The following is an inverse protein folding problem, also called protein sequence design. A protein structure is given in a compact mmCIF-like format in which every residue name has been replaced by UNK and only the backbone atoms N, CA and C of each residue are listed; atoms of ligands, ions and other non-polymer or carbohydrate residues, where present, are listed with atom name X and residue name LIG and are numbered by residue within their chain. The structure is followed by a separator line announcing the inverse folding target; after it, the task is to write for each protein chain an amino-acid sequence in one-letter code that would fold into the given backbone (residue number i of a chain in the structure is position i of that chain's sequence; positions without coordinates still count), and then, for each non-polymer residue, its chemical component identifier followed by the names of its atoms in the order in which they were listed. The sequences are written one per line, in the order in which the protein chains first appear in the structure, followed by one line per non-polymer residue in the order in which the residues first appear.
data_IF_351189828135
#
_entry.id   IF_351189828135
#
_cell.length_a   1.000
_cell.length_b   1.000
_cell.length_c   1.000
_cell.angle_alpha   90.00
_cell.angle_beta   90.00
_cell.angle_gamma   90.00
#
_symmetry.space_group_name_H-M   'P 1'
#
loop_
_entity.id
_entity.type
_entity.pdbx_description
1 polymer ?
#
# COMPACT_ATOMS: atom_id res chain seq x y z
N UNK A 1 -6.64 9.43 -31.12
CA UNK A 1 -5.72 8.36 -30.46
C UNK A 1 -4.81 8.06 -31.24
N UNK A 2 -3.44 8.46 -31.06
CA UNK A 2 -2.73 8.09 -32.28
C UNK A 2 -2.73 6.79 -31.33
N UNK A 3 -2.37 5.58 -32.45
CA UNK A 3 -2.19 3.86 -32.13
C UNK A 3 -0.45 3.97 -31.85
N UNK A 4 0.08 4.78 -32.57
CA UNK A 4 1.68 4.97 -32.28
C UNK A 4 2.30 5.72 -30.76
N UNK A 5 1.55 5.83 -30.34
CA UNK A 5 1.57 6.19 -28.39
C UNK A 5 1.57 5.04 -27.76
N UNK A 6 1.51 4.04 -28.06
CA UNK A 6 1.37 2.55 -27.54
C UNK A 6 2.48 2.07 -27.21
N UNK A 7 2.93 2.30 -25.82
CA UNK A 7 4.57 2.00 -25.39
C UNK A 7 4.11 0.73 -24.62
N UNK A 8 4.69 -0.35 -24.65
CA UNK A 8 4.62 -1.42 -23.88
C UNK A 8 5.73 -1.33 -23.25
N UNK A 9 5.67 -1.51 -21.69
CA UNK A 9 7.16 -1.56 -20.57
C UNK A 9 7.16 -2.76 -19.57
N UNK A 10 8.40 -3.31 -19.63
CA UNK A 10 8.72 -4.26 -19.05
C UNK A 10 9.64 -3.68 -17.69
N UNK A 11 9.58 -4.67 -16.62
CA UNK A 11 10.01 -4.18 -15.26
C UNK A 11 10.87 -5.55 -14.59
N UNK A 12 12.19 -5.31 -14.76
CA UNK A 12 11.99 -6.71 -13.74
C UNK A 12 12.47 -6.28 -12.32
N UNK A 13 12.01 -7.60 -11.71
CA UNK A 13 12.30 -6.87 -9.83
C UNK A 13 12.97 -8.41 -9.77
N UNK A 14 13.80 -7.93 -8.64
CA UNK A 14 14.40 -9.16 -8.09
C UNK A 14 13.77 -9.30 -6.58
N UNK A 15 13.57 -10.42 -6.12
CA UNK A 15 12.75 -11.17 -5.30
C UNK A 15 13.11 -11.92 -3.89
N UNK A 16 13.22 -12.01 -2.93
CA UNK A 16 13.68 -12.55 -2.32
C UNK A 16 12.86 -13.07 -0.66
N UNK A 17 12.72 -14.45 -0.74
CA UNK A 17 11.21 -14.46 -0.24
C UNK A 17 9.69 -14.60 -0.31
N UNK A 18 9.41 -14.22 -1.65
CA UNK A 18 8.40 -13.28 -1.77
C UNK A 18 8.20 -12.13 -2.08
N UNK A 19 9.43 -11.18 -1.33
CA UNK A 19 9.30 -9.68 -1.41
C UNK A 19 10.12 -9.13 -2.23
N UNK A 20 9.77 -8.02 -3.22
CA UNK A 20 10.53 -7.59 -4.10
C UNK A 20 11.46 -6.78 -3.30
N UNK A 21 12.69 -6.86 -3.58
CA UNK A 21 14.14 -6.50 -3.11
C UNK A 21 14.69 -5.01 -3.88
N UNK A 22 15.00 -5.54 -5.01
CA UNK A 22 15.14 -4.44 -6.00
C UNK A 22 14.18 -4.31 -7.09
N UNK A 23 13.38 -3.45 -7.42
CA UNK A 23 12.90 -2.97 -8.91
C UNK A 23 13.58 -2.08 -9.06
N UNK A 24 13.13 -1.62 -10.49
CA UNK A 24 13.92 -0.73 -12.03
C UNK A 24 14.27 0.74 -10.99
N UNK A 25 13.38 1.37 -10.07
CA UNK A 25 13.61 2.22 -9.20
C UNK A 25 15.08 2.38 -8.57
N UNK A 26 15.09 1.24 -7.89
CA UNK A 26 15.95 0.72 -6.64
C UNK A 26 16.81 0.42 -7.47
N UNK A 27 17.36 -0.41 -8.29
CA UNK A 27 18.08 -0.44 -9.03
C UNK A 27 19.12 0.47 -9.40
N UNK A 28 17.96 1.94 -10.23
CA UNK A 28 18.66 3.15 -10.75
C UNK A 28 19.62 3.64 -9.13
N UNK A 29 18.90 3.34 -8.31
CA UNK A 29 19.46 4.26 -6.79
C UNK A 29 20.83 3.52 -6.41
N UNK A 30 21.36 2.15 -6.51
CA UNK A 30 22.26 1.60 -6.53
C UNK A 30 23.08 1.99 -7.66
N UNK A 31 22.92 2.11 -9.17
CA UNK A 31 23.88 2.84 -9.60
C UNK A 31 24.28 3.94 -9.00
N UNK A 32 23.11 4.77 -9.01
CA UNK A 32 23.70 6.26 -8.35
C UNK A 32 24.66 6.22 -7.10
N UNK A 33 24.36 5.68 -6.52
CA UNK A 33 25.32 5.53 -5.11
C UNK A 33 26.54 5.00 -5.78
N UNK A 34 26.76 4.23 -6.62
CA UNK A 34 28.00 3.74 -7.17
C UNK A 34 28.54 4.54 -7.81
N UNK A 35 27.94 5.34 -8.56
CA UNK A 35 28.37 6.77 -9.14
C UNK A 35 29.09 7.81 -8.13
N UNK A 36 28.17 8.39 -7.25
CA UNK A 36 28.19 9.70 -6.81
C UNK A 36 28.75 9.08 -5.59
N UNK A 37 28.78 8.02 -5.02
CA UNK A 37 29.69 7.60 -3.52
C UNK A 37 28.81 8.50 -2.67
N UNK A 38 28.21 8.90 -2.65
CA UNK A 38 27.32 9.53 -1.43
C UNK A 38 25.80 9.19 -1.24
N UNK A 39 25.31 9.23 -0.56
CA UNK A 39 23.80 8.44 -0.12
C UNK A 39 23.30 10.35 -0.47
N UNK A 40 23.50 11.62 0.22
CA UNK A 40 23.09 12.61 0.19
C UNK A 40 23.36 12.88 -1.20
N UNK A 41 24.10 12.79 -2.01
CA UNK A 41 23.95 13.32 -3.78
C UNK A 41 23.06 12.60 -4.73
N UNK A 42 22.73 11.77 -4.26
CA UNK A 42 21.86 10.73 -4.73
C UNK A 42 20.78 10.96 -4.55
N UNK A 43 20.02 10.89 -3.29
CA UNK A 43 18.81 11.39 -2.79
C UNK A 43 18.75 13.01 -2.90
N UNK A 44 19.44 13.85 -3.95
CA UNK A 44 19.36 15.11 -4.09
C UNK A 44 18.82 14.60 -5.31
N UNK A 45 19.78 13.48 -6.68
CA UNK A 45 19.89 13.40 -7.78
C UNK A 45 17.90 12.93 -7.98
N UNK A 46 18.11 12.31 -7.20
CA UNK A 46 16.01 11.82 -7.62
C UNK A 46 15.75 12.80 -6.84
N UNK A 47 15.76 13.59 -6.11
CA UNK A 47 14.47 14.75 -5.87
C UNK A 47 13.77 14.03 -4.28
N UNK A 48 14.28 13.51 -3.70
CA UNK A 48 13.67 12.39 -2.17
C UNK A 48 14.56 13.02 -1.09
N UNK A 49 13.98 13.11 0.20
CA UNK A 49 14.42 13.13 1.21
C UNK A 49 15.46 12.23 1.49
N UNK A 50 16.42 12.33 2.18
CA UNK A 50 17.70 11.65 2.75
C UNK A 50 17.31 10.38 3.19
N UNK A 51 16.61 10.67 4.51
CA UNK A 51 15.47 10.01 5.21
C UNK A 51 14.81 8.85 4.30
N UNK A 52 14.29 8.86 3.41
CA UNK A 52 13.81 8.25 2.15
C UNK A 52 14.88 7.21 1.65
N UNK A 53 15.68 7.86 1.33
CA UNK A 53 16.71 6.84 0.60
C UNK A 53 17.47 6.23 1.75
N UNK A 54 17.76 6.42 2.78
CA UNK A 54 18.18 5.21 3.88
C UNK A 54 16.55 4.46 4.53
N UNK A 55 15.53 4.73 4.50
CA UNK A 55 14.91 3.89 4.47
C UNK A 55 14.23 2.66 3.83
N UNK A 56 14.92 3.25 2.26
CA UNK A 56 14.71 2.40 1.18
C UNK A 56 15.84 1.01 1.58
N UNK A 57 17.26 1.53 1.78
CA UNK A 57 18.23 0.64 1.99
C UNK A 57 17.89 -0.29 3.45
N UNK A 58 17.65 0.71 4.38
CA UNK A 58 17.06 0.18 5.46
C UNK A 58 15.97 -1.40 5.49
N UNK A 59 15.25 -1.20 4.77
CA UNK A 59 14.48 -2.15 4.44
C UNK A 59 14.96 -2.97 3.87
N UNK A 60 15.77 -3.26 2.61
CA UNK A 60 16.20 -3.62 2.01
C UNK A 60 17.07 -4.79 2.86
N UNK A 61 17.80 -3.92 3.33
CA UNK A 61 19.00 -5.03 4.06
C UNK A 61 18.20 -5.58 5.63
N UNK A 62 17.10 -5.21 6.30
CA UNK A 62 16.28 -6.03 7.46
C UNK A 62 15.94 -6.98 6.33
N UNK A 63 15.14 -7.34 5.21
CA UNK A 63 14.45 -8.42 4.61
C UNK A 63 15.72 -9.35 4.09
N UNK A 64 16.62 -9.04 3.89
CA UNK A 64 18.08 -9.93 3.64
C UNK A 64 18.86 -10.20 4.33
N UNK A 65 18.72 -9.40 5.73
CA UNK A 65 19.73 -10.07 7.01
C UNK A 65 21.24 -9.56 6.32
N UNK A 66 21.54 -8.85 5.67
CA UNK A 66 22.72 -7.96 5.13
C UNK A 66 22.79 -6.72 4.95
N UNK A 67 24.34 -6.33 5.18
CA UNK A 67 24.47 -5.07 4.65
C UNK A 67 25.05 -4.56 2.67
N UNK A 68 23.68 -3.66 2.38
CA UNK A 68 23.92 -3.41 0.89
C UNK A 68 24.96 -2.41 1.05
N UNK A 69 25.30 -1.39 1.87
CA UNK A 69 25.80 -0.01 1.58
C UNK A 69 26.50 -0.16 3.17
N UNK A 70 27.90 0.28 3.33
CA UNK A 70 28.48 0.38 3.41
C UNK A 70 29.21 2.21 3.64
N UNK A 71 29.46 2.61 5.04
CA UNK A 71 29.88 3.76 4.82
C UNK A 71 30.95 4.04 5.57
N UNK A 72 31.70 5.03 4.99
CA UNK A 72 33.54 5.44 5.62
C UNK A 72 33.30 7.00 6.04
N UNK A 73 33.90 7.18 7.40
CA UNK A 73 33.80 8.41 7.98
C UNK A 73 35.21 9.24 7.56
N UNK A 74 34.83 10.29 7.00
CA UNK A 74 35.83 11.66 7.04
C UNK A 74 37.04 11.22 6.14
N UNK A 75 37.52 12.27 5.37
CA UNK A 75 38.95 12.27 4.27
C UNK A 75 38.83 11.97 2.93
N UNK A 76 39.97 11.54 2.41
CA UNK A 76 39.85 11.51 0.69
C UNK A 76 39.40 10.02 0.27
N UNK A 77 39.04 9.09 1.40
CA UNK A 77 38.09 7.79 1.24
C UNK A 77 36.68 8.06 1.67
N UNK A 78 36.26 8.88 2.19
CA UNK A 78 35.10 8.99 3.14
C UNK A 78 33.88 9.04 1.56
N UNK A 79 32.56 8.44 2.40
CA UNK A 79 31.44 8.10 1.24
C UNK A 79 30.84 6.96 1.74
N UNK A 80 29.63 6.58 0.54
CA UNK A 80 28.64 5.55 0.89
C UNK A 80 29.13 4.55 -0.16
N UNK A 81 29.48 3.49 -0.51
CA UNK A 81 29.99 2.35 -1.28
C UNK A 81 28.91 0.91 -1.36
N UNK A 82 28.58 0.70 -2.47
CA UNK A 82 28.10 -0.65 -2.13
C UNK A 82 29.05 -1.97 -1.33
N UNK A 83 27.98 -2.70 -0.84
CA UNK A 83 29.27 -3.94 -0.28
C UNK A 83 29.54 -4.89 -1.52
N UNK A 84 30.32 -5.96 -1.33
CA UNK A 84 30.42 -6.99 -2.22
C UNK A 84 28.61 -7.55 -2.93
N UNK A 85 27.98 -8.07 -1.59
CA UNK A 85 26.81 -8.55 -1.79
C UNK A 85 26.04 -7.35 -2.46
N UNK A 86 25.84 -5.93 -2.16
CA UNK A 86 24.90 -4.62 -2.56
C UNK A 86 25.88 -5.15 -4.24
N UNK A 87 26.64 -4.97 -4.51
CA UNK A 87 27.22 -4.87 -6.20
C UNK A 87 26.74 -6.39 -6.63
N UNK A 88 26.92 -7.45 -6.16
CA UNK A 88 26.15 -8.96 -6.68
C UNK A 88 24.92 -8.43 -7.04
N UNK A 89 23.79 -8.30 -6.31
CA UNK A 89 22.80 -7.96 -6.28
C UNK A 89 22.63 -7.13 -7.79
N UNK A 90 22.93 -5.81 -7.75
CA UNK A 90 22.71 -5.00 -8.85
C UNK A 90 23.15 -5.63 -9.54
N UNK A 91 24.44 -6.04 -10.04
CA UNK A 91 24.86 -7.11 -10.94
C UNK A 91 24.07 -8.39 -11.75
N UNK A 92 23.28 -8.83 -10.58
CA UNK A 92 21.69 -9.81 -11.03
C UNK A 92 21.03 -9.21 -11.34
N UNK A 93 20.77 -8.16 -11.15
CA UNK A 93 19.66 -7.40 -11.84
C UNK A 93 20.28 -6.80 -13.54
N UNK A 94 21.57 -6.44 -13.60
CA UNK A 94 21.78 -5.66 -14.87
C UNK A 94 22.01 -7.20 -15.75
N UNK A 95 21.91 -8.22 -15.49
CA UNK A 95 22.68 -9.20 -16.28
C UNK A 95 21.46 -9.57 -16.96
N UNK A 96 19.91 -9.84 -15.94
CA UNK A 96 18.87 -9.86 -16.16
C UNK A 96 18.20 -9.10 -17.05
N UNK A 97 18.30 -7.99 -17.14
CA UNK A 97 18.34 -7.00 -17.83
C UNK A 97 18.56 -6.74 -19.25
N UNK A 98 19.79 -7.42 -19.41
CA UNK A 98 20.58 -7.13 -20.73
C UNK A 98 20.39 -8.49 -21.19
N UNK A 99 20.07 -9.99 -20.49
CA UNK A 99 19.22 -10.75 -21.39
C UNK A 99 17.74 -10.76 -21.63
N UNK A 100 16.88 -10.00 -21.21
CA UNK A 100 15.93 -9.34 -21.44
C UNK A 100 15.81 -8.43 -22.67
N UNK A 101 16.55 -7.36 -22.89
CA UNK A 101 17.02 -6.72 -23.93
C UNK A 101 17.61 -7.09 -25.56
N UNK A 102 18.20 -8.53 -25.30
CA UNK A 102 18.64 -9.01 -26.61
C UNK A 102 17.88 -9.82 -26.97
N UNK A 103 16.82 -10.28 -25.70
CA UNK A 103 15.60 -11.22 -26.62
C UNK A 103 14.44 -10.55 -27.07
N UNK A 104 14.33 -9.32 -26.33
CA UNK A 104 13.20 -8.54 -26.99
C UNK A 104 13.23 -7.48 -27.79
N UNK A 105 14.71 -7.48 -28.25
CA UNK A 105 15.21 -6.20 -29.46
C UNK A 105 15.11 -4.56 -28.31
N UNK A 106 14.86 -3.46 -28.78
CA UNK A 106 14.87 -2.26 -28.96
C UNK A 106 13.45 -2.08 -27.68
N UNK A 107 12.62 -2.91 -27.37
CA UNK A 107 11.65 -2.37 -26.95
C UNK A 107 12.15 -1.39 -25.48
N UNK A 108 11.65 -0.51 -25.55
CA UNK A 108 12.21 0.39 -24.56
C UNK A 108 11.96 -0.48 -23.22
N UNK A 109 12.90 -0.53 -22.85
CA UNK A 109 13.23 -0.74 -21.42
C UNK A 109 13.36 0.70 -20.78
N UNK A 110 12.54 0.86 -19.45
CA UNK A 110 12.40 2.09 -18.33
C UNK A 110 14.23 2.45 -17.84
N UNK A 111 15.31 2.92 -18.98
CA UNK A 111 16.54 3.15 -18.34
C UNK A 111 16.33 4.87 -19.10
N UNK A 112 15.65 5.64 -18.32
CA UNK A 112 15.81 7.07 -18.31
C UNK A 112 15.41 7.69 -17.22
N UNK A 113 15.67 8.88 -16.61
CA UNK A 113 15.54 10.13 -15.55
C UNK A 113 13.78 9.23 -15.32
N UNK A 114 12.99 8.88 -14.27
CA UNK A 114 12.01 8.82 -14.29
C UNK A 114 11.46 10.16 -14.02
N UNK A 115 10.75 10.57 -15.14
CA UNK A 115 10.50 12.32 -14.78
C UNK A 115 9.65 12.54 -12.97
N UNK A 116 10.00 13.49 -12.31
CA UNK A 116 8.99 14.04 -11.47
C UNK A 116 7.57 13.41 -11.33
N UNK A 117 7.17 12.85 -10.62
CA UNK A 117 6.26 12.47 -10.30
C UNK A 117 4.73 13.85 -10.65
N UNK A 118 3.76 14.10 -11.18
CA UNK A 118 3.17 15.63 -10.94
C UNK A 118 2.37 15.41 -9.79
N UNK A 119 1.92 14.01 -8.93
CA UNK A 119 0.95 13.90 -8.48
C UNK A 119 1.82 12.66 -7.54
N UNK A 120 1.89 12.88 -6.64
CA UNK A 120 2.51 11.42 -5.53
C UNK A 120 0.91 11.20 -4.52
N UNK A 121 0.45 10.11 -4.79
CA UNK A 121 -0.76 9.57 -3.59
C UNK A 121 -0.16 8.68 -2.82
N UNK A 122 -0.50 8.48 -1.37
CA UNK A 122 -0.52 7.24 -0.87
C UNK A 122 -1.40 6.88 -0.44
N UNK A 123 -1.82 5.39 -0.01
CA UNK A 123 -3.34 4.92 -0.17
C UNK A 123 -2.98 3.23 1.13
N UNK A 124 -4.20 3.11 1.43
CA UNK A 124 -4.19 1.69 1.71
C UNK A 124 -4.28 1.18 0.01
N UNK A 125 -4.43 -0.54 0.92
CA UNK A 125 -5.05 -1.62 -0.95
C UNK A 125 -6.43 -1.15 -0.84
N UNK A 126 -7.15 -0.75 -2.17
CA UNK A 126 -8.15 -0.55 -2.50
C UNK A 126 -8.83 -0.60 -4.07
N UNK A 127 -10.05 -0.97 -4.24
CA UNK A 127 -10.03 -0.91 -5.78
C UNK A 127 -10.42 0.42 -6.45
N UNK A 128 -11.24 0.04 -5.75
CA UNK A 128 -11.73 2.30 -6.10
C UNK A 128 -10.89 3.57 -6.69
N UNK A 129 -9.71 3.47 -5.85
CA UNK A 129 -8.34 4.67 -5.51
C UNK A 129 -7.57 4.10 -6.94
N UNK A 130 -7.36 2.64 -7.24
CA UNK A 130 -6.66 2.03 -8.35
C UNK A 130 -7.08 2.81 -9.77
N UNK A 131 -8.57 2.30 -9.52
CA UNK A 131 -9.53 2.69 -10.78
C UNK A 131 -9.07 4.51 -10.92
N UNK A 132 -8.53 5.19 -10.01
CA UNK A 132 -9.29 7.00 -9.91
C UNK A 132 -7.49 7.28 -10.56
N UNK A 133 -6.44 6.31 -10.22
CA UNK A 133 -4.53 6.50 -10.50
C UNK A 133 -4.83 6.30 -11.83
N UNK A 134 -5.12 5.00 -12.56
CA UNK A 134 -5.06 4.86 -13.76
C UNK A 134 -6.23 5.59 -14.92
N UNK A 135 -7.38 6.26 -14.14
CA UNK A 135 -7.54 7.48 -14.72
C UNK A 135 -7.04 8.55 -14.57
N UNK A 136 -6.62 8.99 -14.15
CA UNK A 136 -5.74 10.13 -14.12
C UNK A 136 -4.15 9.89 -15.05
N UNK A 137 -3.72 8.77 -15.14
CA UNK A 137 -2.81 8.35 -15.70
C UNK A 137 -3.04 8.29 -17.50
N UNK A 138 -4.26 7.72 -17.50
CA UNK A 138 -4.80 7.77 -19.08
C UNK A 138 -5.07 9.46 -19.45
N UNK A 139 -4.80 10.37 -18.63
CA UNK A 139 -4.93 11.63 -18.70
C UNK A 139 -3.76 12.21 -19.33
N UNK A 140 -2.68 11.13 -18.75
CA UNK A 140 -1.34 11.60 -18.86
C UNK A 140 -0.79 13.08 -17.73
N UNK A 141 -1.18 12.59 -16.67
CA UNK A 141 -0.96 12.80 -15.59
C UNK A 141 0.00 11.76 -14.63
N UNK A 142 1.24 12.27 -14.75
CA UNK A 142 2.70 11.07 -13.93
C UNK A 142 2.33 10.88 -12.32
N UNK A 143 1.36 10.10 -12.24
CA UNK A 143 1.03 9.58 -10.92
C UNK A 143 1.45 8.75 -10.22
N UNK A 144 2.39 8.88 -9.20
CA UNK A 144 3.47 7.84 -8.38
C UNK A 144 2.25 7.56 -7.37
N UNK A 145 1.76 6.02 -7.03
CA UNK A 145 1.11 5.75 -6.18
C UNK A 145 2.15 4.72 -5.19
N UNK A 146 1.45 5.16 -3.70
CA UNK A 146 2.36 4.42 -2.51
C UNK A 146 1.17 3.59 -2.01
N UNK A 147 1.16 2.09 -2.31
CA UNK A 147 0.68 1.66 -1.49
C UNK A 147 1.07 1.18 -0.07
N UNK A 148 0.70 2.00 0.59
CA UNK A 148 1.35 1.58 2.34
C UNK A 148 0.24 1.54 3.41
N UNK A 149 -0.69 1.55 3.57
CA UNK A 149 -1.72 1.25 4.22
C UNK A 149 -2.33 2.53 4.80
N UNK A 150 -2.84 3.12 5.64
CA UNK A 150 -3.24 4.67 5.94
C UNK A 150 -2.93 5.15 6.65
N UNK A 151 -2.20 4.65 8.09
CA UNK A 151 -1.35 4.97 9.13
C UNK A 151 0.14 5.83 8.54
N UNK A 152 0.40 5.29 7.76
CA UNK A 152 1.71 5.25 7.02
C UNK A 152 1.77 6.77 5.89
N UNK A 153 0.45 6.28 4.91
CA UNK A 153 -0.01 7.34 4.59
C UNK A 153 -0.48 8.95 4.92
N UNK A 154 -0.64 9.03 6.29
CA UNK A 154 -1.14 10.12 6.79
C UNK A 154 0.64 10.46 7.85
N UNK A 155 1.31 9.91 7.63
CA UNK A 155 2.75 10.29 8.41
C UNK A 155 3.54 10.93 7.20
N UNK A 156 3.14 10.42 5.80
CA UNK A 156 3.91 10.91 5.03
C UNK A 156 3.48 11.96 4.31
N UNK A 157 2.29 12.43 4.08
CA UNK A 157 2.04 13.49 4.03
C UNK A 157 2.05 14.49 4.97
N UNK A 158 1.83 14.00 6.28
CA UNK A 158 2.81 15.33 7.22
C UNK A 158 3.89 15.53 7.45
N UNK A 159 4.93 15.03 6.68
CA UNK A 159 6.27 15.04 6.67
C UNK A 159 6.47 15.92 5.20
N UNK A 160 5.46 16.09 3.79
CA UNK A 160 4.99 16.40 2.66
C UNK A 160 6.34 15.63 1.64
N UNK A 161 5.99 14.26 1.89
CA UNK A 161 6.78 13.46 1.04
C UNK A 161 5.84 12.79 0.62
N UNK A 162 4.24 13.43 0.38
CA UNK A 162 3.69 13.13 -0.80
C UNK A 162 2.53 13.95 -1.06
N UNK A 163 1.93 14.11 -1.92
CA UNK A 163 1.05 15.19 -1.60
C UNK A 163 -0.61 14.65 -1.49
N UNK A 164 -0.69 13.98 -1.43
CA UNK A 164 -2.41 13.47 -1.57
C UNK A 164 -2.26 11.82 -0.05
N UNK A 165 -2.70 11.71 0.53
CA UNK A 165 -3.07 10.58 1.66
C UNK A 165 -4.26 10.21 1.43
N UNK A 166 -4.41 8.94 1.19
CA UNK A 166 -5.90 7.99 1.52
C UNK A 166 -6.04 7.04 2.59
N UNK A 167 -7.13 7.24 3.39
CA UNK A 167 -7.28 6.61 5.08
C UNK A 167 -9.09 6.13 5.53
N UNK A 168 -8.31 5.24 6.06
CA UNK A 168 -9.66 4.48 6.55
C UNK A 168 -9.53 4.38 8.09
N UNK A 169 -8.75 4.87 8.53
CA UNK A 169 -8.54 4.67 10.29
C UNK A 169 -9.82 4.80 10.94
N UNK A 170 -10.35 3.50 11.46
CA UNK A 170 -11.76 3.54 12.20
C UNK A 170 -11.11 4.14 14.23
N UNK A 171 -11.35 4.89 14.71
CA UNK A 171 -11.64 5.16 16.22
C UNK A 171 -12.93 4.72 16.95
N UNK A 172 -12.11 4.02 17.87
CA UNK A 172 -13.10 3.07 18.41
C UNK A 172 -14.06 3.87 20.01
N UNK A 173 -13.77 5.37 20.45
CA UNK A 173 -13.40 6.06 21.09
C UNK A 173 -15.06 6.91 20.74
N UNK A 174 -14.00 7.77 19.38
CA UNK A 174 -15.03 8.62 18.83
C UNK A 174 -15.96 8.17 17.98
N UNK A 175 -16.32 7.04 17.68
CA UNK A 175 -16.96 6.00 16.76
C UNK A 175 -16.67 6.70 15.48
N UNK A 176 -15.65 7.22 14.87
CA UNK A 176 -15.60 8.20 13.79
C UNK A 176 -14.54 7.57 12.97
N UNK A 177 -13.96 8.26 11.29
CA UNK A 177 -13.11 7.74 10.85
C UNK A 177 -12.24 8.46 10.70
N UNK A 178 -11.03 8.86 10.49
CA UNK A 178 -9.48 9.90 10.22
C UNK A 178 -9.75 10.85 11.28
N UNK A 179 -10.86 10.96 12.06
CA UNK A 179 -10.50 12.89 12.56
C UNK A 179 -9.77 12.58 13.61
N UNK A 180 -9.46 11.81 14.59
CA UNK A 180 -8.41 11.68 15.65
C UNK A 180 -7.12 11.25 14.60
N UNK A 181 -6.69 10.54 14.04
CA UNK A 181 -5.46 9.98 13.14
C UNK A 181 -4.94 11.80 12.29
N UNK A 182 -5.78 11.96 11.92
CA UNK A 182 -5.28 13.43 11.72
C UNK A 182 -4.60 14.50 12.57
N UNK A 183 -5.31 14.53 13.77
CA UNK A 183 -4.49 15.24 14.82
C UNK A 183 -3.25 14.57 15.53
N UNK A 184 -3.59 13.25 15.56
CA UNK A 184 -2.00 12.59 15.57
C UNK A 184 -1.21 12.47 15.13
N UNK A 185 -1.23 12.57 13.41
CA UNK A 185 -0.49 13.32 12.54
C UNK A 185 -0.42 15.00 12.73
N UNK A 186 -0.42 15.33 13.16
CA UNK A 186 -0.24 17.14 12.85
C UNK A 186 -0.88 17.32 11.74
N UNK A 187 -1.72 16.98 11.22
CA UNK A 187 -2.78 17.12 9.56
C UNK A 187 -4.04 18.03 10.35
N UNK A 188 -4.70 17.82 11.41
CA UNK A 188 -6.02 18.74 11.93
C UNK A 188 -5.75 20.06 11.84
N UNK A 189 -6.90 20.83 10.78
CA UNK A 189 -6.85 21.80 10.16
C UNK A 189 -5.63 22.40 9.46
N UNK A 190 -4.92 21.63 8.79
CA UNK A 190 -3.84 21.97 8.03
C UNK A 190 -4.36 20.75 6.23
N UNK A 191 -5.18 20.43 6.36
CA UNK A 191 -5.72 19.24 5.28
C UNK A 191 -7.25 19.67 4.78
N UNK A 192 -7.33 19.28 3.66
CA UNK A 192 -9.01 19.74 3.14
C UNK A 192 -8.97 17.98 2.31
N UNK A 193 -10.31 17.80 3.23
CA UNK A 193 -10.60 16.01 2.41
C UNK A 193 -11.21 16.75 0.75
N UNK A 194 -10.28 16.06 0.09
CA UNK A 194 -11.13 16.15 -1.40
C UNK A 194 -11.92 15.37 -2.24
N UNK A 195 -12.04 13.90 -1.49
CA UNK A 195 -13.24 13.27 -1.95
C UNK A 195 -13.05 11.90 -0.39
N UNK A 196 -14.43 11.14 -0.65
CA UNK A 196 -14.68 10.14 0.01
C UNK A 196 -15.75 8.92 -0.21
N UNK A 197 -15.78 7.91 0.54
CA UNK A 197 -16.60 6.90 -0.50
C UNK A 197 -16.25 5.83 0.66
N UNK A 198 -17.62 5.20 1.00
CA UNK A 198 -18.15 3.77 2.32
C UNK A 198 -17.84 2.78 1.24
N UNK A 199 -17.08 1.70 1.82
CA UNK A 199 -16.65 0.11 1.86
C UNK A 199 -17.61 -0.25 2.57
N UNK A 200 -18.08 -1.27 2.34
CA UNK A 200 -18.23 -2.74 3.08
C UNK A 200 -17.41 -3.87 3.64
N UNK A 201 -17.62 -3.92 4.55
CA UNK A 201 -16.41 -4.57 5.15
C UNK A 201 -16.93 -5.70 5.62
N UNK A 202 -16.60 -7.10 5.47
CA UNK A 202 -17.19 -8.59 5.40
C UNK A 202 -16.40 -9.41 5.95
N UNK A 203 -16.46 -10.37 7.09
CA UNK A 203 -15.77 -11.36 6.86
C UNK A 203 -16.07 -12.56 6.19
N UNK A 204 -14.63 -12.78 5.47
CA UNK A 204 -14.67 -13.65 4.48
C UNK A 204 -14.40 -14.78 5.31
N UNK A 205 -14.85 -16.17 4.16
CA UNK A 205 -14.13 -17.52 4.17
C UNK A 205 -14.66 -18.44 3.36
N UNK A 206 -14.50 -19.75 3.26
CA UNK A 206 -14.68 -20.64 2.34
C UNK A 206 -15.56 -21.84 2.47
N UNK A 207 -16.13 -21.86 3.67
CA UNK A 207 -16.87 -22.85 4.05
C UNK A 207 -17.84 -22.19 4.62
N UNK A 208 -18.91 -22.74 3.48
CA UNK A 208 -20.16 -22.28 3.53
C UNK A 208 -21.21 -22.89 4.91
N UNK A 209 -20.53 -23.83 5.47
CA UNK A 209 -21.33 -23.56 6.89
C UNK A 209 -21.46 -22.20 8.07
N UNK A 210 -20.50 -21.23 7.88
CA UNK A 210 -20.25 -20.10 8.23
C UNK A 210 -21.53 -19.15 7.68
N UNK A 211 -22.41 -19.41 6.64
CA UNK A 211 -23.36 -18.88 6.51
C UNK A 211 -24.42 -18.61 7.24
N UNK A 212 -24.50 -20.12 8.27
CA UNK A 212 -25.79 -20.11 8.82
C UNK A 212 -25.73 -19.81 10.05
N UNK A 213 -24.16 -19.57 10.66
CA UNK A 213 -23.88 -18.95 11.95
C UNK A 213 -24.28 -17.32 12.08
N UNK A 214 -24.10 -16.67 13.30
CA UNK A 214 -23.94 -15.52 13.48
C UNK A 214 -23.04 -14.65 13.83
N UNK A 215 -23.02 -13.88 13.90
CA UNK A 215 -21.66 -12.83 13.85
C UNK A 215 -21.20 -13.37 15.29
N UNK A 216 -21.68 -13.41 16.15
CA UNK A 216 -21.24 -13.94 17.57
C UNK A 216 -20.78 -15.30 17.72
N UNK A 217 -21.27 -16.05 17.16
CA UNK A 217 -20.97 -17.33 17.00
C UNK A 217 -19.46 -17.39 16.28
N UNK A 218 -19.52 -16.80 15.16
CA UNK A 218 -18.49 -16.83 14.38
C UNK A 218 -16.98 -16.49 15.21
N UNK A 219 -17.38 -14.99 15.97
CA UNK A 219 -16.30 -14.41 17.23
C UNK A 219 -16.16 -15.54 18.07
N UNK A 220 -16.75 -15.98 18.55
CA UNK A 220 -16.65 -17.04 19.43
C UNK A 220 -16.24 -18.29 19.39
N UNK A 221 -16.25 -18.73 17.99
CA UNK A 221 -15.32 -19.39 17.44
C UNK A 221 -13.52 -19.26 17.25
N UNK A 222 -13.89 -17.82 16.92
CA UNK A 222 -12.25 -17.15 16.91
C UNK A 222 -11.58 -17.83 17.94
N UNK A 223 -12.35 -16.75 19.10
CA UNK A 223 -11.73 -16.85 20.46
C UNK A 223 -11.69 -18.15 21.08
N UNK A 224 -11.94 -19.07 21.00
CA UNK A 224 -11.43 -20.76 20.99
C UNK A 224 -10.91 -21.22 20.25
N UNK A 225 -9.74 -20.52 19.21
CA UNK A 225 -8.82 -20.97 18.93
C UNK A 225 -9.63 -22.15 17.55
N UNK A 226 -11.15 -22.19 17.41
CA UNK A 226 -11.62 -23.36 16.55
C UNK A 226 -12.03 -22.79 14.76
N UNK A 227 -11.37 -21.61 14.48
CA UNK A 227 -10.79 -20.69 13.36
C UNK A 227 -9.63 -19.76 13.12
N UNK A 228 -8.66 -20.19 12.36
CA UNK A 228 -7.48 -19.16 12.38
C UNK A 228 -8.25 -18.25 11.35
N UNK A 229 -7.23 -17.22 12.16
CA UNK A 229 -7.59 -16.10 11.20
C UNK A 229 -6.55 -15.29 10.33
N UNK A 230 -6.94 -14.72 9.12
CA UNK A 230 -5.89 -13.84 8.55
C UNK A 230 -5.92 -12.11 9.00
N UNK A 231 -4.55 -11.47 9.76
CA UNK A 231 -4.35 -10.08 9.70
C UNK A 231 -3.65 -9.28 8.51
N UNK A 232 -4.49 -8.31 8.11
CA UNK A 232 -3.43 -7.19 7.35
C UNK A 232 -2.41 -6.70 7.79
N UNK A 233 -1.61 -6.05 7.29
CA UNK A 233 -0.07 -5.52 8.07
C UNK A 233 -0.69 -4.56 8.66
N UNK A 234 0.94 -4.27 9.62
CA UNK A 234 0.35 -3.28 10.52
C UNK A 234 0.28 -2.33 10.11
N UNK A 235 -0.77 -1.17 10.76
CA UNK A 235 -1.26 0.54 10.38
C UNK A 235 -2.54 0.41 9.22
N UNK A 236 -2.67 -0.81 8.66
CA UNK A 236 -3.76 -0.57 7.88
C UNK A 236 -5.00 -0.80 8.67
N UNK A 237 -5.79 0.33 8.11
CA UNK A 237 -6.82 0.68 8.60
C UNK A 237 -8.31 -0.79 8.83
N UNK A 238 -8.34 -1.97 8.21
CA UNK A 238 -8.60 -3.09 8.19
C UNK A 238 -8.40 -4.05 9.56
N UNK A 239 -6.93 -3.85 9.68
CA UNK A 239 -6.34 -4.58 10.42
C UNK A 239 -6.52 -3.64 12.29
N UNK A 240 -6.50 -2.35 12.20
CA UNK A 240 -7.51 -1.52 12.93
C UNK A 240 -8.50 -2.37 13.80
N UNK A 241 -9.29 -2.31 12.44
CA UNK A 241 -10.91 -2.35 12.85
C UNK A 241 -11.11 -3.71 12.91
N UNK A 242 -10.36 -4.67 13.17
CA UNK A 242 -10.55 -6.47 13.08
C UNK A 242 -10.07 -6.44 14.47
N UNK A 243 -9.05 -5.68 14.97
CA UNK A 243 -8.46 -5.95 15.94
C UNK A 243 -9.90 -5.18 17.40
N UNK A 244 -10.18 -4.31 17.25
CA UNK A 244 -10.80 -3.50 17.77
C UNK A 244 -12.03 -4.45 17.82
N UNK A 245 -12.64 -5.37 16.46
CA UNK A 245 -13.60 -6.46 16.63
C UNK A 245 -13.32 -7.32 17.50
N UNK A 246 -12.10 -7.79 17.58
CA UNK A 246 -11.57 -9.00 18.71
C UNK A 246 -11.77 -8.86 19.86
N UNK A 247 -11.32 -7.65 20.49
CA UNK A 247 -11.68 -6.85 21.43
C UNK A 247 -12.87 -6.98 21.86
N UNK A 248 -13.43 -6.19 20.91
CA UNK A 248 -15.56 -5.95 21.52
C UNK A 248 -16.12 -7.30 21.70
N UNK A 249 -15.79 -8.22 21.06
CA UNK A 249 -16.27 -9.55 21.27
C UNK A 249 -15.99 -10.39 22.24
N UNK A 250 -14.56 -10.46 22.45
CA UNK A 250 -13.56 -10.82 23.68
C UNK A 250 -14.46 -10.13 25.14
N UNK A 251 -14.39 -9.29 24.95
CA UNK A 251 -15.00 -8.40 26.26
C UNK A 251 -16.55 -9.01 26.02
N UNK A 252 -17.14 -8.73 25.16
CA UNK A 252 -19.51 -9.50 25.29
C UNK A 252 -18.96 -11.27 25.93
N UNK A 253 -18.09 -11.50 24.86
CA UNK A 253 -18.32 -13.13 25.39
C UNK A 253 -17.25 -13.49 26.81
N UNK A 254 -16.89 -12.46 27.09
CA UNK A 254 -15.97 -12.94 28.92
C UNK A 254 -14.60 -13.82 28.11
N UNK A 255 -14.30 -13.66 27.17
CA UNK A 255 -13.11 -14.38 26.81
C UNK A 255 -11.98 -13.99 26.36
N UNK A 256 -10.95 -14.20 26.57
CA UNK A 256 -9.57 -13.98 26.14
C UNK A 256 -8.56 -13.61 24.86
N UNK A 257 -8.37 -12.97 24.37
CA UNK A 257 -7.46 -13.21 22.89
C UNK A 257 -6.44 -14.41 22.74
N UNK A 258 -5.62 -15.24 24.04
CA UNK A 258 -4.50 -16.04 23.55
C UNK A 258 -4.68 -17.40 23.33
N UNK A 259 -5.88 -17.35 22.90
CA UNK A 259 -6.48 -18.92 21.80
C UNK A 259 -6.38 -18.50 20.86
N UNK A 260 -6.56 -17.03 20.06
CA UNK A 260 -6.81 -16.64 18.86
C UNK A 260 -5.54 -17.04 17.79
N UNK A 261 -6.09 -18.03 17.10
CA UNK A 261 -4.81 -18.40 15.96
C UNK A 261 -4.85 -17.54 14.52
N UNK A 262 -3.41 -17.01 14.48
CA UNK A 262 -2.96 -15.89 13.20
C UNK A 262 -3.20 -14.80 13.88
N UNK A 263 -3.34 -14.00 14.87
CA UNK A 263 -3.59 -12.90 15.30
C UNK A 263 -1.90 -12.23 15.35
N UNK A 264 -0.81 -12.90 14.84
CA UNK A 264 0.43 -12.51 14.18
C UNK A 264 0.52 -12.50 12.91
N UNK A 265 -0.30 -13.11 12.19
CA UNK A 265 0.01 -13.55 10.65
C UNK A 265 -0.09 -12.17 10.05
N UNK A 266 0.34 -11.74 8.83
CA UNK A 266 0.62 -10.50 8.20
C UNK A 266 0.60 -10.64 6.80
N UNK A 267 -0.54 -10.30 5.88
CA UNK A 267 -0.87 -10.23 4.79
C UNK A 267 -0.52 -8.22 4.07
N UNK A 268 -0.20 -8.40 3.07
CA UNK A 268 -0.09 -7.16 2.71
C UNK A 268 -0.96 -6.82 2.00
N UNK A 269 -1.86 -7.29 1.38
CA UNK A 269 -3.19 -7.04 0.04
C UNK A 269 -4.31 -8.07 0.52
N UNK A 270 -5.73 -7.34 0.27
CA UNK A 270 -6.40 -8.37 0.36
C UNK A 270 -6.48 -9.62 -0.67
N UNK A 271 -5.65 -9.18 -1.79
CA UNK A 271 -5.67 -10.96 -2.78
C UNK A 271 -4.76 -11.77 -2.31
N UNK A 272 -3.82 -11.30 -1.02
CA UNK A 272 -2.92 -12.26 -0.87
C UNK A 272 -4.14 -13.11 0.54
N UNK A 273 -4.54 -12.30 1.41
CA UNK A 273 -5.25 -12.77 2.29
C UNK A 273 -6.58 -13.66 1.60
N UNK A 274 -7.12 -13.49 0.71
CA UNK A 274 -8.18 -14.19 -0.18
C UNK A 274 -7.75 -15.20 -0.67
N UNK A 275 -6.12 -15.49 -1.08
CA UNK A 275 -5.41 -16.36 -1.49
C UNK A 275 -5.31 -17.70 -0.04
N UNK A 276 -4.80 -17.27 0.60
CA UNK A 276 -4.83 -17.54 1.80
C UNK A 276 -6.17 -18.29 2.65
N UNK A 277 -7.31 -17.99 2.26
CA UNK A 277 -8.76 -18.30 2.87
C UNK A 277 -8.69 -19.74 1.37
N UNK A 278 -8.74 -19.46 0.21
CA UNK A 278 -8.28 -20.23 -0.64
C UNK A 278 -7.85 -21.79 -0.23
N UNK A 279 -6.47 -21.70 -0.04
CA UNK A 279 -5.94 -22.73 0.00
C UNK A 279 -6.26 -23.12 1.67
N UNK A 280 -6.92 -22.66 2.10
CA UNK A 280 -7.44 -23.33 3.57
C UNK A 280 -5.74 -23.16 4.67
N UNK A 281 -5.08 -21.99 4.17
CA UNK A 281 -4.33 -21.49 5.25
C UNK A 281 -4.86 -20.70 6.85
N UNK A 282 -5.88 -20.48 6.40
CA UNK A 282 -6.31 -19.41 7.67
C UNK A 282 -8.03 -19.90 6.93
N UNK A 283 -8.72 -19.92 8.02
CA UNK A 283 -10.43 -20.12 7.57
C UNK A 283 -10.85 -18.85 7.23
N UNK A 284 -10.65 -17.57 7.81
CA UNK A 284 -11.21 -16.51 7.26
C UNK A 284 -10.87 -15.55 8.03
N UNK A 285 -10.89 -14.17 7.19
CA UNK A 285 -10.40 -12.82 7.24
C UNK A 285 -11.60 -11.63 7.25
N UNK A 286 -10.84 -10.30 7.62
CA UNK A 286 -12.00 -9.29 7.45
C UNK A 286 -11.00 -8.47 5.96
N UNK A 287 -12.60 -8.27 5.74
CA UNK A 287 -11.57 -7.24 3.97
C UNK A 287 -13.10 -6.99 3.36
N UNK A 288 -13.06 -5.83 2.25
CA UNK A 288 -14.05 -5.39 1.86
C UNK A 288 -14.55 -5.97 1.06
N UNK A 289 -15.96 -6.08 1.11
CA UNK A 289 -16.17 -7.26 0.43
C UNK A 289 -16.28 -7.21 -1.54
N UNK A 290 -15.65 -6.20 -2.06
CA UNK A 290 -15.56 -6.53 -3.28
C UNK A 290 -14.23 -7.72 -3.61
N UNK A 291 -13.21 -7.66 -2.37
CA UNK A 291 -12.75 -8.83 -2.28
C UNK A 291 -12.78 -9.67 -2.22
N UNK A 292 -13.89 -10.06 -1.44
CA UNK A 292 -14.81 -11.57 -1.14
C UNK A 292 -15.41 -12.06 -2.68
N UNK A 293 -15.95 -10.90 -3.34
CA UNK A 293 -17.02 -11.12 -4.27
C UNK A 293 -16.02 -11.56 -5.60
N UNK A 294 -14.48 -10.85 -6.04
CA UNK A 294 -13.59 -11.61 -6.75
C UNK A 294 -13.49 -12.75 -6.65
N UNK A 295 -12.79 -13.14 -5.58
CA UNK A 295 -12.40 -14.24 -5.30
C UNK A 295 -13.58 -15.06 -4.71
N UNK A 296 -14.69 -14.87 -5.06
CA UNK A 296 -15.74 -15.60 -5.17
C UNK A 296 -16.06 -16.80 -3.62
N UNK A 297 -15.22 -15.90 -2.39
CA UNK A 297 -15.16 -16.08 -1.25
C UNK A 297 -17.05 -16.12 -0.41
N UNK A 298 -17.59 -16.86 0.19
CA UNK A 298 -18.64 -16.52 1.08
C UNK A 298 -18.10 -15.56 2.45
N UNK A 299 -19.32 -14.58 2.62
CA UNK A 299 -18.92 -13.63 3.56
C UNK A 299 -20.20 -13.13 4.10
N UNK A 300 -20.05 -12.75 5.28
CA UNK A 300 -20.72 -11.78 6.22
C UNK A 300 -20.79 -10.72 6.52
N UNK A 301 -21.56 -9.46 6.01
CA UNK A 301 -21.65 -8.03 6.36
C UNK A 301 -21.06 -7.74 8.41
N UNK A 302 -20.02 -6.64 8.19
CA UNK A 302 -20.07 -6.56 9.16
C UNK A 302 -20.53 -5.08 9.67
N UNK A 303 -20.04 -4.16 8.67
CA UNK A 303 -19.91 -2.76 9.02
C UNK A 303 -19.80 -1.72 7.50
N UNK A 304 -19.86 -0.96 7.80
CA UNK A 304 -19.10 0.39 6.49
C UNK A 304 -18.19 0.90 6.97
N UNK A 305 -17.62 1.19 6.72
CA UNK A 305 -15.89 1.99 6.96
C UNK A 305 -16.20 3.30 5.65
N UNK A 306 -15.21 4.17 6.24
CA UNK A 306 -15.40 5.65 5.23
C UNK A 306 -13.94 5.44 4.91
N UNK A 307 -13.66 5.62 4.06
CA UNK A 307 -12.76 5.92 3.42
C UNK A 307 -12.18 7.36 2.66
N UNK A 308 -11.75 8.21 3.03
CA UNK A 308 -11.20 9.66 2.91
C UNK A 308 -9.81 9.89 2.12
N UNK A 309 -9.74 11.25 1.39
CA UNK A 309 -8.49 11.15 0.49
C UNK A 309 -8.46 13.06 1.32
N UNK A 310 -7.23 13.08 1.46
CA UNK A 310 -6.62 14.26 1.87
C UNK A 310 -5.87 14.80 1.08
N UNK A 311 -5.69 16.48 1.38
CA UNK A 311 -4.92 17.20 1.02
C UNK A 311 -4.21 17.83 1.69
N UNK A 312 -2.51 19.05 1.18
CA UNK A 312 -2.35 19.80 2.40
C UNK A 312 -3.16 20.98 1.63
N UNK A 313 -3.99 22.07 2.80
CA UNK A 313 -4.44 23.02 2.09
C UNK A 313 -4.01 24.35 1.28
N UNK A 314 -2.29 24.30 1.98
CA UNK A 314 -1.56 25.18 0.69
C UNK A 314 -1.37 24.23 -0.98
N UNK A 315 -1.52 23.10 -0.93
CA UNK A 315 -1.35 22.30 -2.12
C UNK A 315 -2.56 21.92 -2.55
N UNK A 316 -3.37 22.32 -2.95
CA UNK A 316 -4.69 22.33 -3.17
C UNK A 316 -5.34 22.81 -4.99
N UNK A 317 -4.19 23.92 -4.97
CA UNK A 317 -4.36 24.83 -6.61
C UNK A 317 -3.44 24.28 -6.66
N UNK A 318 -2.39 22.99 -6.61
CA UNK A 318 -1.85 22.41 -7.89
C UNK A 318 -2.56 21.88 -9.14
N UNK A 319 -2.07 21.76 -10.15
CA UNK A 319 -3.20 21.60 -11.30
C UNK A 319 -3.14 19.96 -11.09
N UNK A 320 -2.43 19.14 -11.01
CA UNK A 320 -2.74 17.79 -10.67
C UNK A 320 -4.02 17.57 -9.40
N UNK A 321 -3.85 17.99 -8.70
CA UNK A 321 -4.87 17.89 -7.53
C UNK A 321 -6.28 18.85 -8.25
N UNK A 322 -6.45 19.99 -8.58
CA UNK A 322 -7.76 20.03 -9.48
C UNK A 322 -8.26 19.10 -10.41
N UNK A 323 -7.15 18.49 -10.64
CA UNK A 323 -7.90 17.33 -12.11
C UNK A 323 -8.00 16.49 -11.38
N UNK A 324 -7.20 16.08 -9.94
CA UNK A 324 -7.84 14.61 -9.07
C UNK A 324 -8.91 14.76 -8.42
N UNK A 325 -9.37 16.11 -8.18
CA UNK A 325 -10.81 16.88 -7.34
C UNK A 325 -11.71 16.68 -8.63
N UNK A 326 -11.73 17.01 -9.84
CA UNK A 326 -12.42 17.10 -10.83
C UNK A 326 -13.18 15.89 -11.58
N UNK A 327 -12.00 14.37 -11.09
CA UNK A 327 -12.32 13.23 -11.08
C UNK A 327 -13.04 12.44 -10.22
N UNK A 328 -13.14 13.45 -9.07
CA UNK A 328 -13.76 12.68 -7.89
C UNK A 328 -14.78 13.38 -7.42
N UNK A 329 -15.03 13.99 -8.18
CA UNK A 329 -16.43 14.77 -7.87
C UNK A 329 -17.75 13.40 -7.98
N UNK A 330 -18.59 13.68 -7.06
CA UNK A 330 -19.46 12.77 -6.54
C UNK A 330 -20.15 12.06 -7.83
N UNK A 331 -20.59 13.14 -8.28
CA UNK A 331 -21.69 11.81 -9.84
C UNK A 331 -20.85 11.00 -10.22
N UNK A 332 -19.45 11.46 -10.47
CA UNK A 332 -18.62 10.55 -11.13
C UNK A 332 -18.26 9.50 -10.57
N UNK A 333 -17.77 9.52 -9.31
CA UNK A 333 -17.20 8.60 -8.62
C UNK A 333 -18.80 7.81 -7.99
N UNK A 334 -20.14 8.09 -7.97
CA UNK A 334 -21.40 7.61 -7.85
C UNK A 334 -21.39 6.83 -9.37
N UNK A 335 -21.39 7.11 -10.60
CA UNK A 335 -20.76 6.05 -11.54
C UNK A 335 -20.06 5.06 -11.56
N UNK A 336 -18.75 5.40 -11.26
CA UNK A 336 -17.72 4.33 -11.02
C UNK A 336 -17.83 3.43 -10.22
N UNK A 337 -18.79 3.63 -9.19
CA UNK A 337 -19.12 2.51 -8.05
C UNK A 337 -20.08 1.55 -8.37
N UNK A 338 -21.37 1.96 -9.35
CA UNK A 338 -22.55 1.55 -9.59
C UNK A 338 -22.09 -0.45 -9.69
N UNK A 339 -21.15 -0.49 -10.46
CA UNK A 339 -20.70 -1.92 -11.01
C UNK A 339 -19.68 -2.78 -9.98
N UNK A 340 -19.40 -1.48 -8.61
CA UNK A 340 -18.86 -2.17 -7.71
C UNK A 340 -19.06 -2.91 -6.65
N UNK A 341 -19.55 -3.78 -6.08
CA UNK A 341 -19.59 -4.43 -5.20
C UNK A 341 -19.03 -4.16 -3.16
N UNK A 342 -20.29 -3.58 -2.93
CA UNK A 342 -20.01 -3.01 -1.22
C UNK A 342 -19.19 -1.30 -1.28
N UNK A 343 -19.20 -1.31 -2.40
CA UNK A 343 -18.86 0.69 -2.31
C UNK A 343 -20.03 1.51 -2.63
N UNK A 344 -20.64 2.31 -1.96
CA UNK A 344 -21.30 4.20 -2.17
C UNK A 344 -21.05 5.22 -1.77
N UNK A 345 -21.50 6.05 -2.08
CA UNK A 345 -21.14 7.57 -2.30
C UNK A 345 -22.32 7.86 -1.75
N UNK A 346 -22.05 9.34 -0.41
CA UNK A 346 -23.12 9.99 -0.19
C UNK A 346 -23.97 10.88 -1.41
#
# INVERSE_FOLDING_TARGET
MNREDIVIRYGIYLEYKGRVIIDPYIAQILEKIKEKKSLYKTAQSFGIPYSKLWDIIARIERQLGEKIIEKYKGGRGGGAYLTDFGEELLKRYNDAKSILERKLGSLYMIGGVVPSPELIIAHSDDLLINIIIESLRSKNIKVQSLCLGSGLSLAMLSTGEVDVACAHLYDPITNEYNESYLERFWLKNRVEKIFSYWREQVIAFKDQILLDEDIEEIFKKILNGELRIGMRNRGSGTRILFEYLLKKYSEILNKDLSKVIGLESEYNTHSEIAVAIKDRRIDLALMPKYAAEINKLYYKSITWEKYECFVKKEEINKDAIIKLIDDTKPEKLRELVKNIPGYRVD
#
